data_IF_368424727014
#
_entry.id   IF_368424727014
#
_cell.length_a   1.000
_cell.length_b   1.000
_cell.length_c   1.000
_cell.angle_alpha   90.00
_cell.angle_beta   90.00
_cell.angle_gamma   90.00
#
_symmetry.space_group_name_H-M   'P 1'
#
loop_
_entity.id
_entity.type
_entity.pdbx_description
1 polymer ?
#
# COMPACT_ATOMS: atom_id res chain seq x y z
N UNK A 1 -4.48 23.59 -19.17
CA UNK A 1 -5.40 22.43 -18.99
C UNK A 1 -4.57 21.11 -18.81
N UNK A 2 -4.10 20.53 -17.30
CA UNK A 2 -3.13 19.56 -17.04
C UNK A 2 -4.47 18.33 -17.18
N UNK A 3 -4.11 17.51 -18.65
CA UNK A 3 -4.97 16.39 -18.13
C UNK A 3 -4.51 15.37 -17.02
N UNK A 4 -5.79 14.88 -17.12
CA UNK A 4 -5.78 13.80 -15.28
C UNK A 4 -5.16 12.44 -16.13
N UNK A 5 -3.76 12.56 -15.55
CA UNK A 5 -3.28 11.10 -15.99
C UNK A 5 -4.21 9.79 -15.45
N UNK A 6 -4.70 9.05 -16.13
CA UNK A 6 -5.70 8.46 -15.60
C UNK A 6 -5.06 7.42 -14.64
N UNK A 7 -5.70 7.11 -13.46
CA UNK A 7 -5.14 5.96 -12.91
C UNK A 7 -6.11 4.59 -12.45
N UNK A 8 -5.31 4.00 -11.09
CA UNK A 8 -6.18 2.70 -11.28
C UNK A 8 -7.26 2.92 -10.45
N UNK A 9 -7.62 3.62 -9.86
CA UNK A 9 -8.75 4.07 -9.50
C UNK A 9 -10.30 5.11 -10.56
N UNK A 10 -9.47 5.55 -11.63
CA UNK A 10 -10.28 6.06 -12.19
C UNK A 10 -11.01 4.61 -13.33
N UNK A 11 -10.00 3.78 -13.27
CA UNK A 11 -10.35 2.43 -14.25
C UNK A 11 -11.23 1.87 -13.02
N UNK A 12 -11.17 1.38 -11.73
CA UNK A 12 -12.05 1.03 -10.79
C UNK A 12 -13.33 1.69 -10.84
N UNK A 13 -13.25 2.98 -10.74
CA UNK A 13 -14.68 3.73 -10.92
C UNK A 13 -15.57 3.51 -12.24
N UNK A 14 -15.03 3.32 -13.63
CA UNK A 14 -15.28 2.80 -14.47
C UNK A 14 -16.11 1.45 -14.30
N UNK A 15 -15.32 0.56 -14.12
CA UNK A 15 -15.45 -0.87 -14.12
C UNK A 15 -16.92 -0.96 -12.74
N UNK A 16 -17.02 -0.29 -11.65
CA UNK A 16 -17.88 -0.23 -10.62
C UNK A 16 -19.20 0.41 -11.49
N UNK A 17 -19.04 1.44 -12.17
CA UNK A 17 -20.54 1.83 -13.15
C UNK A 17 -20.88 0.87 -14.41
N UNK A 18 -19.57 -0.44 -14.74
CA UNK A 18 -20.30 -1.14 -15.73
C UNK A 18 -20.81 -2.64 -15.00
N UNK A 19 -20.94 -3.06 -13.42
CA UNK A 19 -21.64 -3.67 -13.00
C UNK A 19 -22.84 -4.73 -13.61
N UNK A 20 -23.57 -3.71 -14.11
CA UNK A 20 -25.36 -4.85 -14.50
C UNK A 20 -25.80 -5.42 -13.20
N UNK A 21 -25.99 -6.39 -13.54
CA UNK A 21 -26.96 -7.54 -12.62
C UNK A 21 -25.54 -8.18 -11.85
N UNK A 22 -24.91 -8.32 -12.15
CA UNK A 22 -23.68 -9.10 -11.16
C UNK A 22 -23.45 -9.05 -9.76
N UNK A 23 -23.59 -9.76 -8.80
CA UNK A 23 -23.19 -9.25 -7.50
C UNK A 23 -22.52 -8.00 -7.18
N UNK A 24 -22.06 -7.21 -6.43
CA UNK A 24 -21.24 -6.34 -6.34
C UNK A 24 -20.43 -6.59 -5.40
N UNK A 25 -20.47 -7.43 -4.43
CA UNK A 25 -19.44 -8.45 -3.57
C UNK A 25 -18.30 -8.98 -4.64
N UNK A 26 -18.58 -9.63 -5.64
CA UNK A 26 -17.43 -10.37 -6.10
C UNK A 26 -17.24 -9.72 -7.45
N UNK A 27 -17.80 -8.49 -7.93
CA UNK A 27 -17.38 -7.57 -8.37
C UNK A 27 -16.32 -7.29 -7.76
N UNK A 28 -16.62 -6.13 -6.71
CA UNK A 28 -15.14 -5.28 -6.09
C UNK A 28 -14.21 -6.66 -5.51
N UNK A 29 -14.46 -7.37 -5.16
CA UNK A 29 -13.54 -8.74 -4.91
C UNK A 29 -12.62 -9.25 -6.60
N UNK A 30 -12.97 -9.28 -7.44
CA UNK A 30 -12.33 -8.94 -8.85
C UNK A 30 -11.28 -7.92 -9.31
N UNK A 31 -12.38 -6.40 -9.35
CA UNK A 31 -11.60 -5.43 -9.04
C UNK A 31 -10.60 -5.08 -8.53
N UNK A 32 -10.32 -5.56 -7.57
CA UNK A 32 -9.57 -5.20 -6.47
C UNK A 32 -8.01 -6.16 -6.33
N UNK A 33 -8.58 -7.29 -6.61
CA UNK A 33 -7.67 -8.46 -7.42
C UNK A 33 -6.80 -7.59 -8.64
N UNK A 34 -7.79 -7.75 -9.22
CA UNK A 34 -7.10 -7.16 -10.56
C UNK A 34 -6.19 -5.77 -10.69
N UNK A 35 -6.59 -4.94 -10.17
CA UNK A 35 -6.14 -3.61 -10.12
C UNK A 35 -5.04 -3.80 -8.99
N UNK A 36 -4.88 -4.01 -7.93
CA UNK A 36 -4.58 -3.70 -6.54
C UNK A 36 -3.54 -5.11 -5.96
N UNK A 37 -4.00 -6.59 -6.57
CA UNK A 37 -3.26 -7.85 -6.07
C UNK A 37 -4.00 -8.05 -4.94
N UNK A 38 -4.43 -7.67 -4.04
CA UNK A 38 -5.26 -8.13 -2.96
C UNK A 38 -6.54 -9.15 -3.78
N UNK A 39 -6.64 -10.22 -2.37
CA UNK A 39 -7.20 -11.00 -2.45
C UNK A 39 -8.44 -11.37 -1.47
N UNK A 40 -9.14 -10.38 -1.41
CA UNK A 40 -10.37 -10.24 -0.21
C UNK A 40 -11.06 -11.88 0.16
N UNK A 41 -10.80 -12.82 -0.36
CA UNK A 41 -10.78 -13.95 0.40
C UNK A 41 -10.08 -14.38 1.53
N UNK A 42 -8.80 -14.08 1.34
CA UNK A 42 -7.98 -14.25 2.41
C UNK A 42 -6.99 -13.02 3.30
N UNK A 43 -7.30 -12.12 2.91
CA UNK A 43 -7.04 -10.67 3.66
C UNK A 43 -8.12 -10.51 4.75
N UNK A 44 -7.17 -10.39 6.07
CA UNK A 44 -7.89 -10.45 7.39
C UNK A 44 -8.87 -9.43 7.43
N UNK A 45 -10.15 -9.91 8.18
CA UNK A 45 -11.28 -8.92 8.23
C UNK A 45 -10.61 -8.11 9.87
N UNK A 46 -10.40 -6.56 9.62
CA UNK A 46 -10.18 -6.00 10.96
C UNK A 46 -10.90 -5.51 12.43
N UNK A 47 -12.14 -5.18 10.94
CA UNK A 47 -13.27 -5.05 11.58
C UNK A 47 -15.10 -5.48 11.17
N UNK A 48 -15.40 -5.58 12.14
CA UNK A 48 -16.77 -6.04 11.75
C UNK A 48 -17.15 -7.79 11.43
N UNK A 49 -15.74 -8.34 11.61
CA UNK A 49 -15.33 -9.79 11.67
C UNK A 49 -16.87 -10.80 12.33
N UNK A 50 -17.62 -11.78 11.70
CA UNK A 50 -18.74 -12.31 12.08
C UNK A 50 -18.31 -14.06 12.04
N UNK A 51 -18.58 -14.81 13.04
CA UNK A 51 -17.54 -15.77 12.64
C UNK A 51 -19.13 -16.80 12.01
N UNK A 52 -18.30 -17.54 11.39
CA UNK A 52 -19.41 -18.69 10.31
C UNK A 52 -19.74 -17.57 9.28
N UNK A 53 -19.26 -16.35 8.35
CA UNK A 53 -19.40 -15.64 7.34
C UNK A 53 -18.15 -15.59 6.94
N UNK A 54 -17.96 -15.80 5.34
CA UNK A 54 -17.02 -15.27 4.39
C UNK A 54 -16.52 -14.22 4.46
N UNK A 55 -15.41 -13.57 3.90
CA UNK A 55 -15.17 -12.76 3.56
C UNK A 55 -15.99 -11.63 2.19
N UNK A 56 -16.59 -12.38 1.79
CA UNK A 56 -17.70 -12.06 0.68
C UNK A 56 -18.94 -11.75 1.19
N UNK A 57 -19.30 -12.02 1.99
CA UNK A 57 -20.88 -12.29 3.08
C UNK A 57 -20.87 -10.86 3.31
N UNK A 58 -19.63 -10.99 4.39
CA UNK A 58 -19.53 -9.64 4.55
C UNK A 58 -19.54 -8.28 4.48
N UNK A 59 -18.78 -8.43 3.29
CA UNK A 59 -18.40 -7.67 2.21
C UNK A 59 -20.04 -7.32 1.52
N UNK A 60 -20.72 -7.98 1.14
CA UNK A 60 -21.61 -7.97 0.36
C UNK A 60 -22.91 -7.27 1.39
N UNK A 61 -23.33 -7.47 2.97
CA UNK A 61 -23.73 -6.65 3.65
C UNK A 61 -23.64 -4.93 3.83
N UNK A 62 -22.12 -4.93 3.86
CA UNK A 62 -21.52 -3.67 3.84
C UNK A 62 -21.80 -2.97 2.77
N UNK A 63 -21.64 -3.05 1.55
CA UNK A 63 -22.08 -2.78 0.51
C UNK A 63 -23.71 -2.33 -0.09
N UNK A 64 -24.47 -3.25 0.93
CA UNK A 64 -26.06 -2.89 0.79
C UNK A 64 -26.28 -1.88 1.89
N UNK A 65 -25.22 -1.08 2.40
CA UNK A 65 -25.38 0.18 3.00
C UNK A 65 -24.76 1.68 2.59
N UNK A 66 -23.67 0.79 1.61
CA UNK A 66 -23.55 2.69 0.92
C UNK A 66 -24.34 3.70 0.08
N UNK A 67 -24.15 4.77 -0.12
CA UNK A 67 -25.22 5.31 -0.35
C UNK A 67 -25.70 5.03 -2.37
N UNK A 68 -24.26 4.50 -2.64
CA UNK A 68 -23.79 4.21 -4.13
C UNK A 68 -22.42 3.53 -4.26
N UNK A 69 -22.73 2.80 -5.21
CA UNK A 69 -21.03 1.71 -5.47
C UNK A 69 -20.10 2.79 -6.09
N UNK A 70 -19.56 3.60 -5.83
CA UNK A 70 -18.46 4.29 -6.14
C UNK A 70 -17.55 4.30 -5.50
N UNK A 71 -15.99 4.77 -6.02
CA UNK A 71 -14.54 5.09 -4.99
C UNK A 71 -14.92 5.74 -4.03
N UNK A 72 -15.33 6.42 -4.01
CA UNK A 72 -16.11 7.20 -2.73
C UNK A 72 -16.40 6.74 -1.76
N UNK A 73 -17.23 5.93 -1.82
CA UNK A 73 -17.98 5.07 -0.97
C UNK A 73 -17.03 3.90 -0.69
N UNK A 74 -16.63 3.10 -1.62
CA UNK A 74 -15.91 2.04 -1.53
C UNK A 74 -14.42 1.82 -0.62
N UNK A 75 -13.59 2.77 -1.47
CA UNK A 75 -12.15 3.08 -0.34
C UNK A 75 -12.31 3.80 0.86
N UNK A 76 -13.12 4.13 1.53
CA UNK A 76 -13.33 3.94 3.03
C UNK A 76 -13.53 2.81 3.41
N UNK A 77 -14.59 2.24 2.86
CA UNK A 77 -15.31 0.97 3.45
C UNK A 77 -14.26 -0.12 3.16
N UNK A 78 -13.57 -0.64 2.16
CA UNK A 78 -12.57 -1.11 2.34
C UNK A 78 -11.24 -1.05 3.21
N UNK A 79 -10.83 -0.03 3.41
CA UNK A 79 -9.84 0.79 4.39
C UNK A 79 -10.21 0.56 5.81
N UNK A 80 -11.78 0.79 6.28
CA UNK A 80 -12.27 0.39 7.47
C UNK A 80 -12.55 -1.26 7.41
N UNK A 81 -13.03 -1.91 6.83
CA UNK A 81 -13.30 -3.03 7.39
C UNK A 81 -11.63 -4.02 7.01
N UNK A 82 -11.42 -3.90 5.88
CA UNK A 82 -9.83 -4.80 5.12
C UNK A 82 -8.33 -4.43 6.20
N UNK A 83 -8.25 -3.00 6.27
CA UNK A 83 -7.38 -2.11 6.19
C UNK A 83 -6.13 -1.54 4.86
N UNK A 84 -6.94 -2.17 3.65
CA UNK A 84 -6.59 -1.22 2.31
C UNK A 84 -6.66 -0.16 2.06
N UNK A 85 -5.80 0.70 2.29
CA UNK A 85 -5.90 2.24 1.73
C UNK A 85 -5.48 2.31 0.55
N UNK A 86 -6.08 2.00 -0.72
CA UNK A 86 -6.45 2.18 -1.99
C UNK A 86 -5.93 2.92 -2.85
N UNK A 87 -5.67 4.59 -1.90
CA UNK A 87 -6.27 5.75 -2.46
C UNK A 87 -4.62 5.99 -2.17
N UNK A 88 -3.86 5.85 -1.01
CA UNK A 88 -2.71 5.43 -0.48
C UNK A 88 -1.94 5.23 -1.28
N UNK A 89 -2.42 4.28 -1.72
CA UNK A 89 -1.43 3.32 -2.21
C UNK A 89 -1.29 3.69 -4.25
N UNK A 90 -2.24 4.58 -4.73
CA UNK A 90 -2.53 5.16 -5.81
C UNK A 90 -1.79 6.45 -5.75
N UNK A 91 -1.53 7.17 -4.99
CA UNK A 91 -0.97 8.45 -4.60
C UNK A 91 0.57 8.02 -4.50
N UNK A 92 1.22 7.02 -4.60
CA UNK A 92 2.74 6.55 -4.78
C UNK A 92 3.02 5.90 -5.43
N UNK A 93 1.81 5.59 -6.48
CA UNK A 93 2.16 4.45 -7.66
C UNK A 93 3.66 4.48 -8.79
N UNK A 94 3.59 5.76 -8.75
CA UNK A 94 5.21 6.21 -9.60
C UNK A 94 6.33 6.58 -8.87
N UNK A 95 6.03 6.26 -7.46
CA UNK A 95 6.97 6.29 -6.28
C UNK A 95 7.81 5.00 -7.11
N UNK A 96 9.83 5.06 -6.96
CA UNK A 96 10.12 3.63 -7.28
C UNK A 96 10.26 2.69 -5.68
N UNK A 97 9.04 2.63 -5.26
CA UNK A 97 8.96 2.21 -3.66
C UNK A 97 7.81 0.88 -4.01
N UNK A 98 8.32 -0.30 -3.99
CA UNK A 98 7.93 -1.56 -3.51
C UNK A 98 7.45 -1.28 -1.87
N UNK A 99 6.12 -2.04 -1.81
CA UNK A 99 5.40 -1.90 0.14
C UNK A 99 4.89 -3.66 -0.19
N UNK A 100 5.48 -3.65 1.36
CA UNK A 100 5.03 -5.48 1.81
C UNK A 100 4.14 -5.04 3.01
N UNK A 101 3.05 -5.34 3.71
CA UNK A 101 2.34 -5.48 5.22
C UNK A 101 2.10 -6.90 5.30
N UNK A 102 2.29 -7.33 6.35
CA UNK A 102 1.89 -8.23 7.16
C UNK A 102 1.79 -9.61 5.88
N UNK A 103 2.89 -9.83 5.17
CA UNK A 103 3.31 -10.84 4.45
C UNK A 103 2.20 -10.55 3.41
N UNK A 104 2.22 -9.52 2.79
CA UNK A 104 1.48 -9.09 1.75
C UNK A 104 1.80 -8.34 0.86
N UNK A 105 1.88 -8.19 -0.27
CA UNK A 105 2.21 -7.16 -1.31
C UNK A 105 1.30 -6.29 -1.50
N UNK A 106 1.68 -4.83 -0.85
CA UNK A 106 0.86 -3.48 -1.28
C UNK A 106 1.18 -2.92 -2.51
N UNK A 107 2.29 -2.49 -2.86
CA UNK A 107 2.65 -2.66 -4.08
C UNK A 107 3.81 -3.37 -4.31
N UNK A 108 3.81 -3.60 -5.70
CA UNK A 108 5.27 -3.58 -6.00
C UNK A 108 5.34 -4.07 -7.74
N UNK A 109 6.04 -2.83 -8.15
CA UNK A 109 5.99 -2.57 -9.68
C UNK A 109 7.68 -2.95 -9.97
N UNK A 110 7.75 -3.77 -11.71
CA UNK A 110 8.98 -3.75 -12.43
C UNK A 110 9.64 -2.90 -11.85
N UNK A 111 11.12 -2.03 -11.49
CA UNK A 111 11.48 -0.68 -11.39
C UNK A 111 11.38 -0.15 -10.03
N UNK A 112 11.04 -0.65 -9.36
CA UNK A 112 11.16 0.11 -7.73
C UNK A 112 12.80 -0.88 -7.19
N UNK A 113 13.25 0.53 -6.50
CA UNK A 113 14.50 0.63 -6.03
C UNK A 113 14.42 0.39 -4.96
N UNK A 114 13.28 0.38 -3.95
CA UNK A 114 13.49 0.71 -2.16
C UNK A 114 12.04 -0.24 -2.07
N UNK A 115 12.41 -1.12 -1.29
CA UNK A 115 11.03 -1.93 -0.53
C UNK A 115 10.75 -1.60 1.26
N UNK A 116 9.80 -1.31 1.78
CA UNK A 116 9.14 -1.09 2.56
C UNK A 116 8.39 -2.01 3.32
N UNK A 117 9.17 -2.80 4.21
CA UNK A 117 8.09 -4.11 4.95
C UNK A 117 8.15 -3.36 6.03
N UNK A 118 6.11 -3.71 6.69
CA UNK A 118 6.07 -3.77 8.19
C UNK A 118 6.17 -4.75 8.75
N UNK A 119 6.43 -4.90 10.05
CA UNK A 119 6.63 -6.57 10.42
C UNK A 119 5.14 -6.79 11.15
N UNK A 120 5.58 -7.56 11.67
CA UNK A 120 4.22 -8.07 13.03
C UNK A 120 3.51 -7.11 13.68
N UNK A 121 1.91 -6.93 13.41
CA UNK A 121 1.50 -5.70 14.42
C UNK A 121 1.79 -4.53 13.54
N UNK A 122 2.49 -4.02 12.66
CA UNK A 122 3.11 -2.41 12.76
C UNK A 122 3.65 -2.68 13.30
N UNK A 123 4.26 -3.20 14.28
CA UNK A 123 5.33 -2.96 15.19
C UNK A 123 6.56 -1.95 14.68
N UNK A 124 6.96 -3.02 13.83
CA UNK A 124 8.51 -2.43 12.75
C UNK A 124 7.88 -1.96 11.81
N UNK A 125 9.32 -1.30 11.20
CA UNK A 125 9.42 -0.86 9.98
C UNK A 125 10.79 -1.29 9.40
N UNK A 126 11.17 -1.86 8.12
CA UNK A 126 12.42 -2.08 7.37
C UNK A 126 12.35 -1.67 6.08
N UNK A 127 13.11 -0.60 5.91
CA UNK A 127 13.94 -0.02 4.42
C UNK A 127 15.05 -0.71 3.81
N UNK A 128 14.66 -1.75 2.70
CA UNK A 128 15.73 -2.13 2.06
C UNK A 128 15.84 -1.78 0.77
N UNK A 129 16.77 -1.79 0.09
CA UNK A 129 17.20 -1.97 -2.00
C UNK A 129 16.30 -3.18 -2.12
N UNK A 130 15.57 -3.15 -3.39
CA UNK A 130 15.29 -4.16 -3.97
C UNK A 130 16.10 -5.19 -4.61
N UNK A 131 16.14 -5.74 -5.81
CA UNK A 131 17.04 -6.58 -6.36
C UNK A 131 16.66 -5.68 -8.04
N UNK A 132 15.88 -5.05 -8.01
CA UNK A 132 16.02 -4.00 -8.90
C UNK A 132 17.54 -2.79 -8.68
N UNK A 133 17.52 -2.57 -7.66
CA UNK A 133 18.18 -1.47 -7.56
C UNK A 133 19.56 -1.92 -7.42
N UNK A 134 19.75 -3.10 -6.97
CA UNK A 134 21.07 -4.13 -7.20
C UNK A 134 21.41 -4.06 -8.28
N UNK A 135 20.67 -4.02 -9.61
CA UNK A 135 20.86 -4.55 -10.66
C UNK A 135 21.55 -3.17 -11.15
N UNK A 136 20.60 -2.13 -10.92
CA UNK A 136 20.51 -0.79 -11.48
C UNK A 136 22.00 -0.01 -11.13
N UNK A 137 22.37 -0.35 -9.61
CA UNK A 137 23.43 0.16 -8.97
C UNK A 137 24.43 -0.38 -8.68
N UNK A 138 24.58 -1.83 -8.59
CA UNK A 138 25.88 -3.06 -8.47
C UNK A 138 25.60 -2.85 -6.45
N UNK A 139 24.76 -2.21 -6.21
CA UNK A 139 24.83 -1.86 -4.66
C UNK A 139 24.18 -2.69 -3.66
N UNK A 140 24.24 -3.50 -2.81
CA UNK A 140 23.40 -4.06 -1.98
C UNK A 140 22.88 -3.48 -0.59
N UNK A 141 23.19 -1.94 -0.23
CA UNK A 141 22.78 -1.35 0.78
C UNK A 141 22.04 -0.10 0.14
N UNK A 142 21.34 0.70 0.89
CA UNK A 142 20.80 2.11 0.68
C UNK A 142 21.83 2.94 0.47
N UNK A 143 21.66 4.15 -0.60
CA UNK A 143 22.44 4.97 -0.42
C UNK A 143 22.87 5.58 0.77
N UNK A 144 23.98 6.09 0.65
CA UNK A 144 24.30 6.65 2.25
C UNK A 144 23.64 8.61 2.39
N UNK A 145 23.03 8.90 1.58
CA UNK A 145 22.45 9.82 1.41
C UNK A 145 21.25 9.89 1.84
N UNK A 146 20.22 8.75 1.09
CA UNK A 146 18.83 8.30 1.69
C UNK A 146 18.95 7.42 3.41
N UNK A 147 19.82 6.81 3.43
CA UNK A 147 20.39 6.46 4.79
C UNK A 147 20.14 7.44 5.82
N UNK A 148 20.87 8.79 5.78
CA UNK A 148 21.34 9.54 6.62
C UNK A 148 19.95 10.27 7.01
N UNK A 149 19.03 10.64 5.49
CA UNK A 149 17.58 11.11 5.72
C UNK A 149 16.61 10.34 6.55
N UNK A 150 16.82 8.84 6.19
CA UNK A 150 15.76 7.66 7.05
C UNK A 150 16.12 8.25 8.72
N UNK A 151 17.65 8.10 8.63
CA UNK A 151 18.02 8.48 10.51
C UNK A 151 17.38 9.58 11.12
N UNK A 152 17.42 10.40 10.37
CA UNK A 152 16.77 12.09 10.40
C UNK A 152 15.62 11.95 10.98
N UNK A 153 14.65 11.01 10.70
CA UNK A 153 13.37 11.07 11.19
C UNK A 153 12.86 10.30 11.90
N UNK A 154 14.18 9.02 12.29
CA UNK A 154 13.57 8.42 14.00
C UNK A 154 14.44 6.80 13.17
N UNK A 155 15.02 6.47 12.23
CA UNK A 155 15.60 5.14 11.85
C UNK A 155 16.54 4.94 12.42
N UNK A 156 17.24 3.77 12.62
CA UNK A 156 18.76 3.14 13.01
C UNK A 156 18.94 2.57 11.74
N UNK A 157 20.39 2.46 11.42
CA UNK A 157 21.37 2.00 10.25
C UNK A 157 21.34 0.22 11.06
N UNK A 158 20.97 -0.60 10.30
CA UNK A 158 21.20 -1.90 10.32
C UNK A 158 21.57 -2.68 8.97
N UNK A 159 23.18 -2.48 9.09
CA UNK A 159 23.83 -2.60 8.18
C UNK A 159 23.76 -2.38 6.64
N UNK A 160 23.55 -1.11 6.37
CA UNK A 160 23.10 -0.50 5.16
C UNK A 160 21.52 -1.00 4.55
N UNK A 161 20.96 -0.96 5.88
CA UNK A 161 19.75 -0.65 6.01
C UNK A 161 18.99 0.16 6.65
N UNK A 162 17.70 0.34 6.59
CA UNK A 162 16.76 1.44 7.67
C UNK A 162 16.08 0.56 8.47
N UNK A 163 15.81 0.43 9.84
CA UNK A 163 15.18 -0.25 10.76
C UNK A 163 14.76 1.12 11.63
N UNK A 164 13.19 0.86 12.19
CA UNK A 164 12.53 1.78 13.02
C UNK A 164 11.82 0.61 13.86
N UNK A 165 11.32 0.20 15.09
CA UNK A 165 10.35 -0.08 15.81
C UNK A 165 10.03 1.46 16.89
N UNK A 166 8.96 1.07 17.46
CA UNK A 166 8.54 2.46 18.56
C UNK A 166 9.27 1.91 19.68
N UNK A 167 9.89 2.67 20.33
CA UNK A 167 10.56 2.32 22.04
C UNK A 167 9.65 1.64 23.24
N UNK A 168 8.49 2.22 22.89
CA UNK A 168 7.31 1.73 23.51
C UNK A 168 6.81 0.54 22.72
N UNK A 169 7.25 0.15 22.25
CA UNK A 169 6.41 -1.30 21.58
C UNK A 169 5.10 -0.84 20.96
N UNK A 170 4.69 0.12 20.45
CA UNK A 170 3.76 0.68 20.03
C UNK A 170 3.42 0.67 18.48
N UNK A 171 2.46 0.04 17.85
CA UNK A 171 2.53 0.08 16.21
C UNK A 171 2.61 1.61 15.66
N UNK A 172 3.86 1.68 14.62
CA UNK A 172 4.26 2.44 13.96
C UNK A 172 3.51 3.82 13.70
N UNK A 173 2.88 4.84 13.80
CA UNK A 173 2.41 5.49 13.57
C UNK A 173 1.92 6.08 12.44
N UNK A 174 0.73 6.60 11.87
CA UNK A 174 0.25 6.59 10.57
C UNK A 174 1.43 8.20 10.09
N UNK A 175 1.65 8.64 10.71
CA UNK A 175 2.25 10.03 10.48
C UNK A 175 3.53 9.61 10.35
N UNK A 176 4.56 9.01 10.83
CA UNK A 176 5.68 8.37 10.66
C UNK A 176 6.12 7.85 9.49
N UNK A 177 4.79 6.81 8.66
CA UNK A 177 4.70 6.18 7.19
C UNK A 177 4.61 6.89 6.44
N UNK A 178 4.01 7.89 6.17
CA UNK A 178 3.94 8.73 5.85
C UNK A 178 5.08 9.74 5.14
N UNK A 179 5.95 10.41 6.75
CA UNK A 179 6.96 10.68 6.51
C UNK A 179 8.09 10.19 5.97
N UNK A 180 7.75 9.07 6.25
CA UNK A 180 8.60 7.49 5.30
C UNK A 180 8.92 7.97 3.98
N UNK A 181 7.72 7.72 3.47
CA UNK A 181 7.36 7.05 2.35
C UNK A 181 7.62 8.73 1.29
N UNK A 182 7.72 9.83 1.94
CA UNK A 182 7.57 11.85 1.29
C UNK A 182 9.33 11.31 1.38
N UNK A 183 10.02 10.99 2.03
CA UNK A 183 11.38 11.27 2.49
C UNK A 183 12.23 10.27 1.32
N UNK A 184 11.65 9.05 0.83
CA UNK A 184 12.40 8.23 0.17
C UNK A 184 11.84 9.04 -1.71
N UNK A 185 10.95 9.41 -1.45
CA UNK A 185 9.99 10.11 -3.19
C UNK A 185 11.15 11.19 -3.11
N UNK A 186 11.36 12.34 -2.72
CA UNK A 186 11.75 13.07 -2.42
C UNK A 186 13.35 12.83 -2.92
N UNK A 187 14.01 12.00 -1.96
CA UNK A 187 15.24 11.41 -2.68
C UNK A 187 15.69 11.43 -4.22
N UNK A 188 14.83 10.30 -4.50
CA UNK A 188 14.77 9.93 -6.01
C UNK A 188 14.37 10.73 -6.94
N UNK A 189 13.26 11.88 -6.67
CA UNK A 189 13.01 13.04 -6.77
C UNK A 189 14.21 13.92 -7.51
N UNK A 190 15.05 13.91 -7.02
CA UNK A 190 16.04 14.71 -6.62
C UNK A 190 17.29 14.17 -6.95
N UNK A 191 17.60 12.59 -7.20
CA UNK A 191 18.37 11.28 -7.44
C UNK A 191 17.34 10.45 -8.51
N UNK A 192 17.22 11.31 -9.86
CA UNK A 192 16.25 10.25 -10.46
C UNK A 192 17.33 9.44 -11.58
N UNK A 193 17.43 8.20 -11.25
CA UNK A 193 17.67 6.80 -11.81
C UNK A 193 17.57 7.20 -13.32
N UNK A 194 18.35 6.70 -14.57
CA UNK A 194 18.49 6.10 -15.31
C UNK A 194 18.49 4.70 -16.34
#
# INVERSE_FOLDING_TARGET
MKEKKWNRLDEMEKRLGAIGDRKPADVVHAIVRDLFGFDYDYVPVLRGKKNGLTNREMLSAELEKLPSLTVEHLCPLLLHMFGTNLEGIVSIEQSPISIRSKENWVKRHQGDLVMITGGYEDLDVLVTPTEEFMTVNGNEYLPDELLERLIKIGYENRNGHAFFADPEGQPVPDDFKTRTIRTITKYFDEHPYK
#
